data_IF_745091630110
#
_entry.id   IF_745091630110
#
_cell.length_a   1.000
_cell.length_b   1.000
_cell.length_c   1.000
_cell.angle_alpha   90.00
_cell.angle_beta   90.00
_cell.angle_gamma   90.00
#
_symmetry.space_group_name_H-M   'P 1'
#
loop_
_entity.id
_entity.type
_entity.pdbx_description
1 polymer ?
#
# COMPACT_ATOMS: atom_id res chain seq x y z
N UNK A 1 -57.95 -22.29 25.54
CA UNK A 1 -56.67 -21.84 24.94
C UNK A 1 -55.49 -21.35 26.49
N UNK A 2 -54.99 -22.27 26.64
CA UNK A 2 -54.31 -22.04 27.99
C UNK A 2 -52.97 -20.94 28.29
N UNK A 3 -53.93 -19.91 29.04
CA UNK A 3 -53.46 -19.14 29.77
C UNK A 3 -51.66 -18.55 29.47
N UNK A 4 -51.12 -19.77 29.89
CA UNK A 4 -49.48 -20.56 30.06
C UNK A 4 -49.22 -20.49 28.20
N UNK A 5 -50.09 -20.54 27.30
CA UNK A 5 -49.69 -20.21 25.94
C UNK A 5 -49.29 -18.93 25.33
N UNK A 6 -49.82 -18.27 26.14
CA UNK A 6 -49.83 -16.66 25.57
C UNK A 6 -48.48 -15.67 26.40
N UNK A 7 -48.03 -16.37 27.70
CA UNK A 7 -47.24 -15.96 28.22
C UNK A 7 -45.77 -16.31 27.73
N UNK A 8 -45.91 -17.60 27.22
CA UNK A 8 -44.73 -18.48 26.39
C UNK A 8 -44.21 -17.42 25.07
N UNK A 9 -45.56 -16.87 24.20
CA UNK A 9 -45.27 -16.16 22.97
C UNK A 9 -45.25 -15.40 23.10
N UNK A 10 -45.47 -14.61 24.62
CA UNK A 10 -44.70 -13.49 24.80
C UNK A 10 -43.31 -13.13 25.47
N UNK A 11 -42.90 -14.37 25.79
CA UNK A 11 -41.55 -14.17 25.90
C UNK A 11 -40.64 -14.93 24.87
N UNK A 12 -40.82 -15.34 24.14
CA UNK A 12 -40.57 -15.66 22.44
C UNK A 12 -40.46 -14.62 21.72
N UNK A 13 -41.41 -13.17 21.80
CA UNK A 13 -41.23 -12.25 21.13
C UNK A 13 -39.92 -11.32 21.78
N UNK A 14 -39.95 -11.22 23.22
CA UNK A 14 -38.96 -10.21 24.27
C UNK A 14 -37.52 -11.41 23.58
N UNK A 15 -37.48 -12.31 23.52
CA UNK A 15 -36.21 -12.95 23.34
C UNK A 15 -35.44 -12.93 21.56
N UNK A 16 -36.89 -12.77 20.71
CA UNK A 16 -36.51 -12.45 19.59
C UNK A 16 -36.03 -10.72 18.88
N UNK A 17 -37.07 -10.47 19.61
CA UNK A 17 -36.62 -8.64 19.70
C UNK A 17 -34.94 -7.88 20.23
N UNK A 18 -35.19 -9.29 21.49
CA UNK A 18 -33.67 -8.89 21.95
C UNK A 18 -32.55 -9.87 20.86
N UNK A 19 -32.45 -10.64 20.61
CA UNK A 19 -31.83 -11.27 19.59
C UNK A 19 -31.59 -10.56 18.32
N UNK A 20 -32.48 -9.68 17.77
CA UNK A 20 -32.65 -8.89 16.83
C UNK A 20 -32.06 -7.58 16.90
N UNK A 21 -31.74 -7.06 18.12
CA UNK A 21 -31.33 -5.52 18.58
C UNK A 21 -30.27 -5.89 18.69
N UNK A 22 -29.52 -6.94 19.18
CA UNK A 22 -27.77 -7.52 19.33
C UNK A 22 -27.13 -7.68 18.27
N UNK A 23 -27.83 -8.12 17.28
CA UNK A 23 -27.47 -8.80 15.67
C UNK A 23 -27.39 -7.36 14.86
N UNK A 24 -28.27 -6.22 15.07
CA UNK A 24 -28.60 -5.23 14.16
C UNK A 24 -27.27 -4.13 14.79
N UNK A 25 -27.00 -4.10 15.97
CA UNK A 25 -26.00 -3.34 17.38
C UNK A 25 -24.98 -4.08 16.26
N UNK A 26 -24.52 -5.25 16.54
CA UNK A 26 -23.31 -6.24 16.05
C UNK A 26 -22.83 -5.75 14.39
N UNK A 27 -24.04 -5.90 13.29
CA UNK A 27 -23.92 -4.91 12.16
C UNK A 27 -23.67 -3.87 11.87
N UNK A 28 -23.76 -2.99 12.57
CA UNK A 28 -23.85 -1.77 12.98
C UNK A 28 -22.35 -1.29 13.19
N UNK A 29 -21.47 -2.10 13.97
CA UNK A 29 -20.54 -1.89 14.19
C UNK A 29 -19.53 -2.25 13.16
N UNK A 30 -19.95 -3.79 12.65
CA UNK A 30 -19.08 -4.12 11.90
C UNK A 30 -19.00 -3.17 10.43
N UNK A 31 -20.03 -2.72 10.05
CA UNK A 31 -20.49 -1.59 9.04
C UNK A 31 -19.57 -0.22 9.77
N UNK A 32 -19.38 0.00 10.36
CA UNK A 32 -18.48 1.53 11.08
C UNK A 32 -17.05 0.80 10.64
N UNK A 33 -16.66 -0.65 11.02
CA UNK A 33 -15.09 -0.98 11.41
C UNK A 33 -15.04 -0.79 9.87
N UNK A 34 -15.70 -1.82 8.86
CA UNK A 34 -15.42 -1.71 7.31
C UNK A 34 -15.45 -0.02 6.69
N UNK A 35 -16.29 0.39 7.26
CA UNK A 35 -16.37 2.00 6.45
C UNK A 35 -15.14 2.45 7.26
N UNK A 36 -14.44 2.38 7.77
CA UNK A 36 -13.27 3.33 8.65
C UNK A 36 -12.19 2.97 7.74
N UNK A 37 -11.80 1.33 7.27
CA UNK A 37 -11.34 0.78 6.84
C UNK A 37 -11.13 1.47 5.46
N UNK A 38 -12.06 1.23 5.02
CA UNK A 38 -12.23 1.45 3.60
C UNK A 38 -12.02 2.91 3.86
N UNK A 39 -12.33 3.89 4.12
CA UNK A 39 -12.13 5.48 4.44
C UNK A 39 -10.72 5.54 4.45
N UNK A 40 -10.29 4.83 5.20
CA UNK A 40 -8.21 4.35 5.70
C UNK A 40 -7.55 4.75 4.18
N UNK A 41 -8.37 3.82 3.43
CA UNK A 41 -7.56 3.31 2.27
C UNK A 41 -7.40 4.14 1.15
N UNK A 42 -8.67 4.71 1.14
CA UNK A 42 -9.25 6.02 0.07
C UNK A 42 -9.20 7.55 0.18
N UNK A 43 -8.94 7.86 1.60
CA UNK A 43 -8.46 8.76 2.04
C UNK A 43 -6.71 8.94 2.13
N UNK A 44 -6.15 8.53 1.05
CA UNK A 44 -5.37 9.01 0.57
C UNK A 44 -4.82 10.33 1.13
N UNK A 45 -3.89 11.03 1.96
CA UNK A 45 -3.89 12.02 2.06
C UNK A 45 -3.07 12.82 0.72
N UNK A 46 -3.92 13.33 -0.17
CA UNK A 46 -3.50 14.15 -1.24
C UNK A 46 -2.45 15.52 -0.57
N UNK A 47 -1.47 15.00 0.35
CA UNK A 47 -0.67 16.48 0.13
C UNK A 47 -0.06 16.72 -1.14
N UNK A 48 -0.41 18.16 -1.10
CA UNK A 48 0.12 19.20 -2.23
C UNK A 48 1.53 19.00 -2.35
N UNK A 49 1.91 18.65 -3.73
CA UNK A 49 3.06 17.93 -4.29
C UNK A 49 4.43 19.27 -4.76
N UNK A 50 5.37 19.89 -3.64
CA UNK A 50 6.24 20.74 -3.49
C UNK A 50 6.74 20.92 -4.34
N UNK A 51 6.56 22.24 -4.60
CA UNK A 51 7.43 22.75 -6.18
C UNK A 51 8.75 23.24 -5.32
N UNK A 52 9.99 22.74 -6.17
CA UNK A 52 11.75 23.26 -6.04
C UNK A 52 11.99 22.10 -5.63
N UNK A 53 11.58 20.85 -5.86
CA UNK A 53 12.58 19.21 -5.69
C UNK A 53 13.53 19.26 -6.56
N UNK A 54 14.80 18.58 -5.79
CA UNK A 54 15.45 17.95 -6.35
C UNK A 54 15.40 16.64 -6.43
N UNK A 55 15.88 16.22 -7.81
CA UNK A 55 16.01 14.65 -8.32
C UNK A 55 17.61 14.47 -7.48
N UNK A 56 17.98 13.99 -6.33
CA UNK A 56 18.49 12.84 -6.15
C UNK A 56 19.06 11.93 -7.14
N UNK A 57 20.63 11.65 -8.07
CA UNK A 57 20.53 10.19 -8.71
C UNK A 57 22.01 9.72 -7.95
N UNK A 58 21.47 8.54 -7.45
CA UNK A 58 22.57 8.03 -6.72
C UNK A 58 22.62 6.19 -6.95
N UNK A 59 22.90 5.98 -8.31
CA UNK A 59 23.62 4.85 -8.75
C UNK A 59 24.37 4.12 -7.53
N UNK A 60 23.74 2.99 -7.21
CA UNK A 60 24.05 1.84 -6.50
C UNK A 60 24.82 0.97 -7.41
N UNK A 61 26.09 1.33 -7.73
CA UNK A 61 27.02 0.51 -8.50
C UNK A 61 27.27 0.60 -10.04
N UNK A 62 28.38 0.07 -11.14
CA UNK A 62 28.63 0.77 -12.38
C UNK A 62 27.44 0.61 -13.25
N UNK A 63 27.54 1.96 -14.17
CA UNK A 63 26.40 2.48 -14.52
C UNK A 63 27.06 1.02 -16.29
N UNK A 64 25.99 0.32 -16.46
CA UNK A 64 26.36 -0.62 -17.44
C UNK A 64 25.05 -0.59 -18.75
N UNK A 65 25.53 -0.89 -19.85
CA UNK A 65 24.24 -0.56 -20.89
C UNK A 65 23.17 -2.01 -20.98
N UNK A 66 23.99 -3.03 -19.85
CA UNK A 66 22.82 -4.10 -20.28
C UNK A 66 23.44 -4.78 -19.02
N UNK A 67 21.81 -4.65 -17.88
CA UNK A 67 22.00 -5.31 -16.63
C UNK A 67 22.41 -7.00 -17.01
N UNK A 68 23.56 -7.89 -16.53
CA UNK A 68 24.04 -9.03 -16.92
C UNK A 68 22.99 -9.74 -15.00
N UNK A 69 22.03 -10.72 -15.71
CA UNK A 69 21.25 -11.65 -14.26
C UNK A 69 21.53 -12.98 -14.23
N UNK A 70 22.81 -13.40 -15.13
CA UNK A 70 23.67 -14.45 -15.43
C UNK A 70 24.76 -14.41 -13.92
N UNK A 71 24.32 -14.82 -12.92
CA UNK A 71 25.11 -15.03 -11.53
C UNK A 71 25.24 -16.50 -11.76
N UNK A 72 26.39 -16.63 -12.11
CA UNK A 72 27.08 -18.16 -12.08
C UNK A 72 26.89 -18.73 -10.90
N UNK A 73 26.44 -19.91 -10.59
CA UNK A 73 26.27 -20.29 -8.78
C UNK A 73 27.61 -20.40 -8.50
N UNK A 74 28.71 -20.78 -9.74
CA UNK A 74 29.91 -21.21 -8.66
C UNK A 74 30.62 -19.88 -8.30
N UNK A 75 30.56 -18.75 -9.85
CA UNK A 75 31.33 -17.38 -9.09
C UNK A 75 30.49 -17.03 -7.69
N UNK A 76 29.73 -16.93 -7.45
CA UNK A 76 28.91 -16.28 -6.22
C UNK A 76 29.44 -17.53 -5.15
N UNK A 77 29.45 -18.75 -5.05
CA UNK A 77 30.11 -19.24 -4.09
C UNK A 77 31.67 -18.90 -3.61
N UNK A 78 32.20 -18.63 -4.92
CA UNK A 78 34.08 -18.11 -4.77
C UNK A 78 33.83 -16.90 -3.99
N UNK A 79 33.40 -15.83 -4.94
CA UNK A 79 33.57 -14.29 -4.73
C UNK A 79 32.08 -13.60 -4.52
N UNK A 80 31.26 -14.55 -3.80
CA UNK A 80 30.07 -13.35 -2.98
C UNK A 80 29.29 -12.92 -4.29
N UNK A 81 27.91 -12.38 -3.92
CA UNK A 81 27.26 -11.58 -4.69
C UNK A 81 27.89 -10.28 -5.34
N UNK A 82 28.05 -10.39 -6.39
CA UNK A 82 28.25 -9.32 -7.20
C UNK A 82 27.19 -8.06 -7.41
N UNK A 83 28.45 -6.67 -7.27
CA UNK A 83 27.43 -5.52 -7.31
C UNK A 83 26.33 -5.63 -8.50
N UNK A 84 25.29 -5.47 -8.47
CA UNK A 84 24.58 -4.86 -9.78
C UNK A 84 24.72 -4.07 -10.51
N UNK A 85 24.51 -3.76 -11.56
CA UNK A 85 24.94 -3.06 -12.78
C UNK A 85 23.82 -1.97 -12.50
N UNK A 86 23.87 -0.49 -12.46
CA UNK A 86 22.84 -0.08 -13.04
C UNK A 86 22.41 0.12 -14.77
N UNK A 87 21.61 -0.12 -15.31
CA UNK A 87 21.12 0.40 -16.54
C UNK A 87 21.31 1.63 -17.13
N UNK A 88 21.89 2.14 -17.66
CA UNK A 88 22.60 3.77 -18.30
C UNK A 88 20.86 4.14 -19.01
N UNK A 89 20.18 3.07 -19.45
CA UNK A 89 18.94 3.79 -20.14
C UNK A 89 17.80 4.10 -19.20
N UNK A 90 17.79 3.70 -17.81
CA UNK A 90 16.92 3.88 -16.82
C UNK A 90 17.18 5.27 -16.18
N UNK A 91 18.83 5.49 -15.89
CA UNK A 91 19.51 6.68 -16.08
C UNK A 91 18.96 7.70 -16.59
N UNK A 92 18.82 7.61 -17.95
CA UNK A 92 19.00 8.77 -18.89
C UNK A 92 17.54 8.96 -19.31
N UNK A 93 16.74 8.00 -18.32
CA UNK A 93 14.88 7.94 -18.94
C UNK A 93 14.61 8.75 -17.59
N UNK A 94 15.03 8.50 -16.17
CA UNK A 94 15.25 9.39 -14.87
C UNK A 94 15.38 10.48 -15.57
N UNK A 95 16.45 11.24 -15.81
CA UNK A 95 17.13 12.27 -16.01
C UNK A 95 16.16 13.27 -17.00
N UNK A 96 15.61 12.71 -18.43
CA UNK A 96 14.95 12.84 -19.28
C UNK A 96 13.54 13.18 -18.53
N UNK A 97 13.16 12.61 -17.74
CA UNK A 97 11.79 12.79 -17.34
C UNK A 97 11.73 13.72 -16.04
N UNK A 98 12.63 13.87 -15.46
CA UNK A 98 13.01 15.24 -14.61
C UNK A 98 13.01 16.55 -15.12
N UNK A 99 14.21 16.69 -16.70
CA UNK A 99 14.06 18.06 -17.61
C UNK A 99 12.45 17.94 -17.61
N UNK A 100 11.62 16.90 -17.90
CA UNK A 100 9.88 17.78 -18.56
C UNK A 100 9.38 17.97 -17.37
N UNK A 101 9.55 17.97 -16.19
CA UNK A 101 8.91 17.86 -14.47
C UNK A 101 9.37 19.46 -14.21
N UNK A 102 8.47 20.86 -14.27
CA UNK A 102 8.59 21.73 -14.04
C UNK A 102 8.87 21.87 -12.73
N UNK A 103 8.65 20.64 -11.29
CA UNK A 103 8.51 20.54 -10.05
C UNK A 103 10.04 20.35 -9.36
N UNK A 104 10.66 19.97 -10.76
CA UNK A 104 12.25 19.46 -10.47
C UNK A 104 12.88 20.52 -10.83
N UNK A 105 13.73 21.92 -9.66
CA UNK A 105 14.34 22.51 -9.90
C UNK A 105 16.28 22.37 -10.13
N UNK A 106 16.38 21.18 -8.91
CA UNK A 106 17.75 20.67 -9.25
C UNK A 106 17.83 19.17 -9.62
N UNK A 107 19.38 18.34 -10.16
CA UNK A 107 19.82 16.95 -9.93
C UNK A 107 21.11 17.53 -9.21
N UNK A 108 20.98 16.14 -8.30
CA UNK A 108 21.92 16.14 -7.46
C UNK A 108 22.46 14.69 -8.13
N UNK A 109 23.72 15.12 -8.02
CA UNK A 109 24.33 13.65 -8.66
C UNK A 109 25.44 13.25 -7.17
N UNK A 110 25.35 11.84 -6.55
CA UNK A 110 25.87 11.71 -5.37
C UNK A 110 26.31 10.13 -5.94
N UNK A 111 27.55 10.28 -6.48
CA UNK A 111 28.71 9.21 -7.05
C UNK A 111 29.57 8.63 -6.27
#
# INVERSE_FOLDING_TARGET
>A
MNETTKIDRFWQWVTTARKFTINLLFLLIVLVILATILGSIFSGSKLPDPEGKALVVNPQGPIVEQVSSSLDPLSFALYGPPTPGVNVRNVLFALNKAKEDQRIEHVILQL
#
